data_IF_069081789646
#
_entry.id   IF_069081789646
#
_cell.length_a   1.000
_cell.length_b   1.000
_cell.length_c   1.000
_cell.angle_alpha   90.00
_cell.angle_beta   90.00
_cell.angle_gamma   90.00
#
_symmetry.space_group_name_H-M   'P 1'
#
loop_
_entity.id
_entity.type
_entity.pdbx_description
1 polymer ?
#
# COMPACT_ATOMS: atom_id res chain seq x y z
N UNK A 1 10.19 16.27 -16.96
CA UNK A 1 9.21 16.31 -16.52
C UNK A 1 9.34 16.32 -14.73
N UNK A 2 8.07 17.45 -14.17
CA UNK A 2 8.39 17.77 -13.02
C UNK A 2 7.12 17.06 -12.22
N UNK A 3 7.42 16.37 -11.40
CA UNK A 3 6.19 15.54 -10.28
C UNK A 3 5.87 16.03 -9.41
N UNK A 4 4.62 16.35 -8.84
CA UNK A 4 3.95 16.73 -7.38
C UNK A 4 4.03 15.58 -6.79
N UNK A 5 3.88 15.57 -5.26
CA UNK A 5 3.29 14.55 -4.21
C UNK A 5 2.83 14.99 -3.44
N UNK A 6 1.36 14.49 -3.46
CA UNK A 6 0.52 14.47 -2.24
C UNK A 6 0.51 13.71 -1.19
N UNK A 7 0.34 13.79 0.60
CA UNK A 7 0.52 12.81 1.00
C UNK A 7 2.41 12.30 1.66
N UNK A 8 2.50 12.96 2.43
CA UNK A 8 3.77 12.12 3.26
C UNK A 8 3.77 11.09 4.21
N UNK A 9 2.93 10.48 4.88
CA UNK A 9 2.56 9.45 5.61
C UNK A 9 3.58 8.20 5.07
N UNK A 10 3.22 6.81 5.96
CA UNK A 10 4.04 6.14 6.27
C UNK A 10 4.89 5.86 4.85
N UNK A 11 3.79 5.89 4.10
CA UNK A 11 4.40 4.81 2.65
C UNK A 11 4.77 6.06 1.56
N UNK A 12 3.80 7.12 1.33
CA UNK A 12 3.97 8.12 0.63
C UNK A 12 5.43 9.23 0.53
N UNK A 13 5.97 9.29 1.99
CA UNK A 13 6.89 9.61 2.83
C UNK A 13 8.37 9.02 2.16
N UNK A 14 7.80 7.57 1.97
CA UNK A 14 9.00 6.60 1.15
C UNK A 14 8.96 7.10 0.05
N UNK A 15 7.44 6.82 -0.42
CA UNK A 15 7.72 6.73 -1.65
C UNK A 15 8.33 8.02 -2.75
N UNK A 16 7.64 9.15 -2.14
CA UNK A 16 8.21 10.27 -2.69
C UNK A 16 10.09 10.45 -2.31
N UNK A 17 10.33 9.84 -1.14
CA UNK A 17 11.90 9.58 -0.82
C UNK A 17 12.78 8.72 -2.01
N UNK A 18 11.94 7.84 -2.53
CA UNK A 18 12.74 7.21 -3.92
C UNK A 18 12.61 7.76 -4.70
N UNK A 19 11.68 8.79 -5.18
CA UNK A 19 12.04 10.32 -6.12
C UNK A 19 13.34 10.54 -5.86
N UNK A 20 13.51 11.67 -5.14
CA UNK A 20 14.43 12.07 -4.70
C UNK A 20 15.77 11.21 -4.67
N UNK A 21 15.94 10.36 -4.37
CA UNK A 21 16.93 8.96 -4.31
C UNK A 21 17.25 9.28 -6.24
N UNK A 22 16.26 8.63 -6.96
CA UNK A 22 16.28 9.08 -8.44
C UNK A 22 16.80 10.03 -9.11
N UNK A 23 16.79 11.53 -8.32
CA UNK A 23 16.98 12.85 -9.28
C UNK A 23 15.59 13.46 -9.72
N UNK A 24 14.45 13.10 -9.45
CA UNK A 24 13.24 13.45 -10.20
C UNK A 24 13.32 14.66 -9.18
N UNK A 25 13.21 15.81 -10.32
CA UNK A 25 12.33 17.38 -9.86
C UNK A 25 11.19 17.30 -9.49
N UNK A 26 11.02 16.82 -7.72
CA UNK A 26 10.04 16.54 -7.07
C UNK A 26 9.78 17.77 -6.35
N UNK A 27 8.40 18.17 -6.21
CA UNK A 27 7.31 19.29 -5.18
C UNK A 27 6.98 18.73 -4.52
N UNK A 28 6.49 18.76 -3.55
CA UNK A 28 5.42 18.18 -2.54
C UNK A 28 4.56 18.78 -1.23
N UNK A 29 3.49 18.12 -1.34
CA UNK A 29 2.97 19.11 -0.23
C UNK A 29 2.30 17.67 0.54
N UNK A 30 2.01 17.72 2.33
CA UNK A 30 1.57 17.76 3.32
C UNK A 30 0.42 18.45 3.64
N UNK A 31 0.08 18.36 5.02
CA UNK A 31 -0.98 18.75 6.09
C UNK A 31 0.23 18.91 7.34
N UNK A 32 1.17 18.21 7.71
CA UNK A 32 2.70 17.86 8.09
C UNK A 32 3.44 18.99 7.51
N UNK A 33 4.15 20.36 8.00
CA UNK A 33 4.34 21.12 7.91
C UNK A 33 5.96 20.62 8.20
N UNK A 34 6.77 20.23 9.28
CA UNK A 34 7.48 19.66 9.51
C UNK A 34 8.09 18.48 8.50
N UNK A 35 7.26 17.65 8.25
CA UNK A 35 7.53 16.69 7.14
C UNK A 35 7.92 17.22 5.64
N UNK A 36 7.04 18.47 5.04
CA UNK A 36 7.06 19.37 3.86
C UNK A 36 8.99 19.88 3.87
N UNK A 37 9.28 20.35 5.64
CA UNK A 37 10.24 20.86 5.69
C UNK A 37 11.41 19.94 5.43
N UNK A 38 11.48 18.91 6.14
CA UNK A 38 12.33 17.71 5.90
C UNK A 38 12.55 17.17 4.34
N UNK A 39 11.66 17.34 3.59
CA UNK A 39 11.54 16.71 2.36
C UNK A 39 12.54 18.18 1.31
N UNK A 40 12.15 19.78 1.77
CA UNK A 40 12.66 20.81 1.51
C UNK A 40 14.13 20.49 1.73
N UNK A 41 14.79 20.45 3.23
CA UNK A 41 16.05 20.24 3.01
C UNK A 41 16.66 19.17 2.24
N UNK A 42 16.01 18.10 2.04
CA UNK A 42 16.52 17.48 1.30
C UNK A 42 16.08 17.90 -0.77
N UNK A 43 15.95 18.96 -1.04
CA UNK A 43 15.69 19.39 -2.20
C UNK A 43 14.74 19.24 -2.82
N UNK A 44 13.43 19.06 -2.25
CA UNK A 44 12.21 19.12 -3.08
C UNK A 44 11.78 20.10 -2.97
N UNK A 45 11.21 20.87 -3.34
CA UNK A 45 10.31 22.26 -3.64
C UNK A 45 8.65 21.52 -2.79
N UNK A 46 8.33 22.88 -2.16
CA UNK A 46 7.56 22.84 -1.56
C UNK A 46 6.07 23.45 -2.36
N UNK A 47 4.92 23.06 -1.93
CA UNK A 47 3.68 23.40 -3.01
C UNK A 47 3.03 24.23 -2.06
N UNK A 48 1.77 25.44 -1.88
CA UNK A 48 0.93 26.00 -1.12
C UNK A 48 -0.03 25.40 -1.06
N UNK A 49 -0.55 24.79 -2.23
CA UNK A 49 -1.70 23.63 -2.02
C UNK A 49 -1.75 23.05 -3.21
N UNK A 50 -2.95 22.13 -3.47
CA UNK A 50 -2.81 21.02 -4.67
C UNK A 50 -3.26 21.86 -5.56
N UNK A 51 -4.17 22.73 -5.88
CA UNK A 51 -4.63 23.19 -7.22
C UNK A 51 -2.85 24.20 -7.72
N UNK A 52 -1.90 24.67 -7.00
CA UNK A 52 -0.66 25.06 -7.26
C UNK A 52 -0.01 23.91 -7.73
N UNK A 53 0.16 22.76 -7.43
CA UNK A 53 0.53 21.95 -7.35
C UNK A 53 0.56 21.13 -8.68
N UNK A 54 -0.75 20.76 -8.99
CA UNK A 54 -1.31 20.17 -10.27
C UNK A 54 -1.09 21.26 -11.67
N UNK A 55 -0.94 22.81 -11.34
CA UNK A 55 -0.51 24.02 -12.68
C UNK A 55 0.65 23.77 -12.70
N UNK A 56 2.10 23.45 -11.86
CA UNK A 56 3.02 23.82 -11.84
C UNK A 56 3.61 22.38 -12.54
N UNK A 57 2.95 20.93 -11.78
CA UNK A 57 3.64 19.74 -12.20
C UNK A 57 3.56 18.95 -13.54
N UNK A 58 3.68 18.37 -14.27
CA UNK A 58 3.89 17.55 -15.21
C UNK A 58 2.75 15.80 -14.50
N UNK A 59 3.00 15.72 -13.88
CA UNK A 59 2.08 14.58 -12.85
C UNK A 59 2.56 14.87 -11.55
N UNK A 60 0.78 14.86 -11.06
CA UNK A 60 0.40 14.59 -9.46
C UNK A 60 0.37 13.23 -9.11
N UNK A 61 0.70 13.06 -8.19
CA UNK A 61 0.43 11.40 -7.24
C UNK A 61 -0.09 12.13 -5.80
N UNK A 62 -0.97 11.31 -5.94
CA UNK A 62 -1.71 10.94 -4.40
C UNK A 62 -1.57 9.75 -3.76
N UNK A 63 -1.26 10.02 -2.25
CA UNK A 63 -0.97 8.80 -1.27
C UNK A 63 -1.52 9.17 0.25
N UNK A 64 -3.24 8.77 0.21
CA UNK A 64 -3.72 9.45 1.08
C UNK A 64 -4.59 8.26 2.02
N UNK A 65 -4.42 8.84 3.09
CA UNK A 65 -5.44 7.56 4.15
C UNK A 65 -6.86 7.01 3.69
N UNK A 66 -7.77 7.73 3.19
CA UNK A 66 -9.28 7.57 2.36
C UNK A 66 -9.64 8.18 1.40
N UNK A 67 -10.69 7.33 0.71
CA UNK A 67 -11.41 7.69 -0.48
C UNK A 67 -11.79 9.18 -0.45
N UNK A 68 -12.83 9.61 0.58
CA UNK A 68 -13.18 10.64 0.93
C UNK A 68 -12.16 12.14 0.66
N UNK A 69 -10.81 11.80 1.37
CA UNK A 69 -9.84 12.84 1.20
C UNK A 69 -8.84 12.91 -0.20
N UNK A 70 -9.02 11.28 -0.72
CA UNK A 70 -8.51 11.57 -2.23
C UNK A 70 -9.51 12.45 -3.06
N UNK A 71 -10.64 12.49 -3.24
CA UNK A 71 -11.87 13.20 -3.65
C UNK A 71 -11.86 14.72 -3.42
N UNK A 72 -11.45 15.29 -1.78
CA UNK A 72 -10.88 16.39 -1.48
C UNK A 72 -9.92 17.34 -2.42
N UNK A 73 -8.86 16.61 -2.65
CA UNK A 73 -7.93 16.56 -2.73
C UNK A 73 -8.15 17.07 -4.39
N UNK A 74 -8.82 16.36 -4.71
CA UNK A 74 -9.64 15.91 -6.70
C UNK A 74 -10.08 17.15 -6.82
N UNK A 75 -10.65 17.73 -6.28
CA UNK A 75 -11.91 18.76 -6.25
C UNK A 75 -10.97 19.80 -6.40
N UNK A 76 -9.93 20.11 -5.11
CA UNK A 76 -9.19 21.27 -5.09
C UNK A 76 -8.09 21.25 -6.37
N UNK A 77 -7.40 20.03 -7.03
CA UNK A 77 -6.81 19.74 -8.38
C UNK A 77 -7.29 20.27 -9.34
N UNK A 78 -8.69 19.92 -9.45
CA UNK A 78 -9.49 19.41 -10.82
C UNK A 78 -9.84 21.21 -11.60
N UNK A 79 -9.69 22.49 -10.83
CA UNK A 79 -9.40 23.31 -12.12
C UNK A 79 -8.32 23.62 -12.75
N UNK A 80 -7.46 23.06 -12.00
CA UNK A 80 -5.73 23.12 -12.96
C UNK A 80 -5.55 21.76 -13.81
N UNK A 81 -6.59 20.88 -13.74
CA UNK A 81 -6.48 19.35 -14.66
C UNK A 81 -6.32 19.91 -16.22
N UNK A 82 -5.47 19.77 -17.41
CA UNK A 82 -6.25 20.08 -18.65
C UNK A 82 -5.02 18.61 -19.38
N UNK A 83 -4.72 19.24 -20.38
CA UNK A 83 -3.72 18.79 -21.72
C UNK A 83 -2.39 18.45 -21.25
N UNK A 84 -1.81 16.84 -21.38
CA UNK A 84 -0.51 17.03 -20.46
C UNK A 84 -0.33 16.70 -19.43
N UNK A 85 -1.50 17.17 -18.34
CA UNK A 85 -1.09 16.52 -16.87
C UNK A 85 -1.97 14.99 -16.94
N UNK A 86 -1.53 14.98 -15.67
CA UNK A 86 -1.38 13.06 -15.50
C UNK A 86 -1.66 12.78 -13.53
N UNK A 87 -2.61 12.60 -13.56
CA UNK A 87 -3.20 11.99 -11.71
C UNK A 87 -2.25 10.51 -11.65
N UNK A 88 -1.73 10.11 -10.83
CA UNK A 88 -1.19 9.09 -10.25
C UNK A 88 -2.03 8.94 -9.09
N UNK A 89 -2.74 7.90 -8.60
CA UNK A 89 -3.32 7.53 -7.27
C UNK A 89 -2.78 6.39 -6.57
N UNK A 90 -2.03 6.26 -5.72
CA UNK A 90 -1.41 5.36 -5.08
C UNK A 90 -2.02 5.13 -3.64
N UNK A 91 -2.41 5.70 -3.13
CA UNK A 91 -3.83 5.29 -2.01
C UNK A 91 -4.16 3.87 -2.40
N UNK A 92 -5.10 3.12 -1.21
CA UNK A 92 -5.58 2.44 -1.40
C UNK A 92 -7.71 2.52 -1.53
N UNK A 93 -7.84 2.67 -2.13
CA UNK A 93 -9.23 3.15 -2.42
C UNK A 93 -10.72 2.22 -2.91
N UNK A 94 -11.73 2.98 -3.07
CA UNK A 94 -12.86 2.20 -3.65
C UNK A 94 -12.63 2.37 -5.13
N UNK A 95 -13.00 1.25 -5.70
CA UNK A 95 -13.12 1.20 -7.13
C UNK A 95 -13.90 2.02 -7.96
N UNK A 96 -15.42 2.70 -7.43
CA UNK A 96 -15.94 2.89 -8.28
C UNK A 96 -15.92 4.27 -7.72
N UNK A 97 -15.36 4.96 -6.86
CA UNK A 97 -14.63 6.44 -6.48
C UNK A 97 -13.35 6.39 -7.38
N UNK A 98 -12.40 5.53 -7.49
CA UNK A 98 -11.18 5.87 -8.52
C UNK A 98 -11.80 6.51 -9.78
N UNK A 99 -12.73 5.17 -10.14
CA UNK A 99 -13.09 5.45 -11.66
C UNK A 99 -14.07 7.32 -12.04
N UNK A 100 -14.72 6.99 -10.64
CA UNK A 100 -15.60 8.59 -10.80
C UNK A 100 -14.36 9.89 -10.78
N UNK A 101 -13.65 9.72 -10.31
CA UNK A 101 -12.45 11.11 -10.04
C UNK A 101 -11.71 10.83 -11.60
N UNK A 102 -11.25 9.55 -12.06
CA UNK A 102 -10.72 9.53 -13.22
C UNK A 102 -11.36 9.92 -14.88
N UNK A 103 -12.64 9.73 -14.36
CA UNK A 103 -13.62 10.67 -15.16
C UNK A 103 -13.50 12.07 -15.12
N UNK A 104 -13.48 12.78 -14.13
CA UNK A 104 -13.62 14.12 -13.99
C UNK A 104 -12.24 15.01 -14.28
N UNK A 105 -10.78 13.87 -14.36
CA UNK A 105 -9.53 14.54 -15.09
C UNK A 105 -10.04 14.43 -16.28
N UNK A 106 -9.91 13.12 -16.80
CA UNK A 106 -10.19 13.08 -18.56
C UNK A 106 -11.19 13.80 -19.27
N UNK A 107 -11.91 14.64 -18.60
CA UNK A 107 -13.05 15.29 -19.14
C UNK A 107 -12.54 17.01 -19.01
N UNK A 108 -11.53 16.66 -18.12
CA UNK A 108 -10.32 17.95 -18.19
C UNK A 108 -9.12 18.15 -19.33
N UNK A 109 -9.65 17.09 -20.15
CA UNK A 109 -8.41 16.63 -21.06
C UNK A 109 -6.94 15.73 -20.37
N UNK A 110 -7.12 15.29 -18.99
CA UNK A 110 -5.99 15.12 -18.49
C UNK A 110 -6.04 13.31 -18.18
N UNK A 111 -5.00 13.06 -18.13
CA UNK A 111 -4.53 11.72 -17.79
C UNK A 111 -4.90 11.29 -16.32
N UNK A 112 -5.68 10.15 -16.32
CA UNK A 112 -5.83 9.11 -14.53
C UNK A 112 -5.08 8.05 -14.64
N UNK A 113 -4.37 7.23 -13.44
CA UNK A 113 -4.12 6.31 -13.75
C UNK A 113 -3.95 5.84 -12.02
N UNK A 114 -4.80 4.62 -11.65
CA UNK A 114 -5.32 3.81 -10.29
C UNK A 114 -3.83 3.24 -10.14
N UNK A 115 -3.05 3.60 -9.50
CA UNK A 115 -1.61 2.49 -9.49
C UNK A 115 -1.16 2.64 -7.71
N UNK A 116 -2.34 1.62 -7.02
CA UNK A 116 -1.63 1.40 -5.57
C UNK A 116 -0.63 0.63 -5.54
N UNK A 117 0.16 0.54 -4.27
CA UNK A 117 1.39 -0.32 -3.99
C UNK A 117 0.81 -1.45 -3.20
N UNK A 118 1.76 -2.26 -2.85
CA UNK A 118 1.99 -3.32 -2.37
C UNK A 118 2.99 -3.98 -1.65
N UNK A 119 3.83 -4.12 -0.67
CA UNK A 119 4.88 -4.83 -0.13
C UNK A 119 5.35 -4.58 1.32
N UNK A 120 4.38 -2.92 1.70
CA UNK A 120 4.78 -2.63 3.12
C UNK A 120 5.80 -1.33 3.14
N UNK A 121 6.24 -0.44 4.29
CA UNK A 121 6.93 0.19 4.06
C UNK A 121 8.49 -0.15 3.94
N UNK A 122 8.73 -1.09 4.57
CA UNK A 122 10.63 -1.30 4.44
C UNK A 122 10.48 -1.54 2.86
N UNK A 123 9.74 -2.12 1.86
CA UNK A 123 9.89 -2.18 0.41
C UNK A 123 9.78 -0.83 -0.06
N UNK A 124 8.61 0.14 0.52
CA UNK A 124 8.45 1.61 -0.01
C UNK A 124 9.96 2.58 -0.10
N UNK A 125 10.67 2.06 1.37
CA UNK A 125 11.44 2.89 1.46
C UNK A 125 13.12 2.69 0.78
N UNK A 126 12.96 1.33 0.12
CA UNK A 126 14.19 0.79 -0.72
C UNK A 126 13.94 0.88 -2.36
N UNK A 127 12.44 1.30 -2.36
CA UNK A 127 12.19 1.20 -4.01
C UNK A 127 11.74 -0.02 -4.63
N UNK A 128 11.98 -0.99 -3.76
CA UNK A 128 11.51 -2.88 -3.88
C UNK A 128 9.76 -2.94 -4.05
N UNK A 129 8.81 -1.83 -3.87
CA UNK A 129 7.76 -2.21 -3.43
C UNK A 129 6.99 -2.44 -4.94
N UNK A 130 5.86 -2.98 -5.16
CA UNK A 130 5.15 -3.68 -6.06
C UNK A 130 4.14 -2.61 -6.53
N UNK A 131 3.93 -2.23 -7.27
CA UNK A 131 2.77 -1.43 -8.12
C UNK A 131 1.85 -1.89 -8.90
N UNK A 132 0.44 -2.22 -8.83
CA UNK A 132 -0.36 -2.44 -9.53
C UNK A 132 -1.09 -0.79 -10.56
N UNK A 133 -1.13 -1.14 -11.71
CA UNK A 133 -1.16 0.08 -12.89
C UNK A 133 -2.60 -0.14 -13.57
N UNK A 134 -3.80 0.45 -13.53
CA UNK A 134 -5.10 0.42 -13.96
C UNK A 134 -4.96 2.07 -14.65
N UNK A 135 -4.66 1.22 -16.09
CA UNK A 135 -5.10 2.41 -17.33
C UNK A 135 -5.05 1.83 -18.32
N UNK A 136 -5.23 2.58 -19.62
CA UNK A 136 -5.09 2.06 -21.18
C UNK A 136 -3.22 1.59 -20.89
N UNK A 137 -2.88 0.71 -22.21
CA UNK A 137 -1.38 0.62 -22.28
C UNK A 137 -0.84 1.37 -23.12
N UNK A 138 -1.39 2.38 -23.52
CA UNK A 138 -0.39 3.70 -23.91
C UNK A 138 0.10 4.81 -22.94
N UNK A 139 -0.92 4.73 -22.08
CA UNK A 139 -0.54 5.31 -20.81
C UNK A 139 0.32 4.77 -19.86
N UNK A 140 -0.36 3.57 -20.06
CA UNK A 140 0.83 2.51 -19.04
C UNK A 140 2.65 3.13 -19.23
N UNK A 141 2.43 2.82 -20.71
CA UNK A 141 3.81 2.74 -21.32
C UNK A 141 4.21 4.32 -21.41
N UNK A 142 3.66 5.19 -21.56
CA UNK A 142 4.10 6.65 -21.00
C UNK A 142 4.71 6.67 -19.19
N UNK A 143 3.96 6.40 -18.37
CA UNK A 143 4.30 6.56 -17.10
C UNK A 143 4.99 5.34 -16.23
N UNK A 144 5.07 4.06 -16.91
CA UNK A 144 6.28 3.28 -16.55
C UNK A 144 7.91 3.87 -16.40
N UNK A 145 8.76 4.23 -17.19
CA UNK A 145 9.55 4.82 -16.59
C UNK A 145 9.40 6.42 -14.89
N UNK A 146 8.30 6.19 -14.66
CA UNK A 146 8.35 6.75 -13.49
C UNK A 146 8.09 5.90 -12.36
N UNK A 147 7.48 4.81 -12.48
CA UNK A 147 6.85 3.92 -11.83
C UNK A 147 7.95 2.84 -11.55
N UNK A 148 8.70 3.03 -12.27
CA UNK A 148 10.15 1.90 -12.24
C UNK A 148 11.48 2.37 -11.07
N UNK A 149 11.20 4.09 -10.85
CA UNK A 149 11.59 4.37 -9.98
C UNK A 149 10.66 4.91 -8.38
N UNK A 150 9.57 4.27 -8.66
CA UNK A 150 8.92 4.38 -7.64
C UNK A 150 8.89 2.57 -6.77
N UNK A 151 8.77 1.43 -7.21
CA UNK A 151 8.72 0.31 -7.13
C UNK A 151 9.66 -0.48 -7.93
N UNK A 152 9.61 -1.75 -7.96
CA UNK A 152 10.23 -2.28 -8.09
C UNK A 152 9.63 -3.65 -9.49
N UNK A 153 8.32 -3.96 -8.70
CA UNK A 153 7.64 -4.53 -9.49
C UNK A 153 6.57 -4.24 -10.31
N UNK A 154 6.17 -4.02 -11.23
CA UNK A 154 4.97 -2.89 -12.00
C UNK A 154 4.14 -3.76 -12.46
N UNK A 155 3.18 -4.03 -12.18
CA UNK A 155 1.87 -5.13 -12.98
C UNK A 155 0.56 -4.33 -13.61
N UNK A 156 0.72 -4.10 -14.99
CA UNK A 156 -0.34 -3.59 -15.90
C UNK A 156 -1.40 -4.76 -15.67
N UNK A 157 -2.50 -3.75 -14.85
CA UNK A 157 -4.04 -4.97 -14.57
C UNK A 157 -5.10 -4.33 -15.63
N UNK A 158 -4.93 -3.54 -16.61
CA UNK A 158 -6.02 -3.13 -17.85
C UNK A 158 -6.35 -1.64 -17.18
N UNK A 159 -7.95 -1.37 -17.79
CA UNK A 159 -8.86 -0.29 -17.18
C UNK A 159 -8.44 0.29 -15.55
N UNK A 160 -8.72 1.54 -15.74
CA UNK A 160 -8.98 2.30 -14.05
C UNK A 160 -9.81 1.07 -13.64
N UNK A 161 -9.54 1.42 -12.12
CA UNK A 161 -9.99 0.58 -11.23
C UNK A 161 -9.88 -0.90 -10.96
N UNK A 162 -8.98 -1.61 -11.88
CA UNK A 162 -8.80 -2.78 -11.19
C UNK A 162 -7.51 -2.97 -10.91
N UNK A 163 -6.75 -2.09 -10.75
CA UNK A 163 -5.65 -2.03 -9.76
C UNK A 163 -6.19 -1.91 -8.32
N UNK A 164 -7.17 -0.79 -8.08
CA UNK A 164 -7.87 -0.46 -6.55
C UNK A 164 -8.63 -2.03 -6.60
N UNK A 165 -9.55 -2.93 -7.71
CA UNK A 165 -9.46 -4.29 -6.74
C UNK A 165 -8.76 -5.18 -6.65
N UNK A 166 -7.92 -5.07 -7.27
CA UNK A 166 -6.88 -6.09 -6.58
C UNK A 166 -6.28 -5.94 -5.57
N UNK A 167 -5.97 -4.35 -5.36
CA UNK A 167 -5.26 -4.39 -3.86
C UNK A 167 -5.64 -4.60 -2.62
N UNK A 168 -7.42 -4.30 -2.53
CA UNK A 168 -8.06 -4.83 -1.77
C UNK A 168 -8.29 -6.20 -1.62
N UNK A 169 -8.07 -7.04 -2.35
CA UNK A 169 -8.26 -8.56 -2.61
C UNK A 169 -6.84 -9.03 -1.66
N UNK A 170 -5.85 -8.22 -2.20
CA UNK A 170 -4.12 -8.01 -1.42
C UNK A 170 -4.09 -8.07 -0.18
N UNK A 171 -5.00 -7.06 0.35
CA UNK A 171 -4.93 -6.74 1.85
C UNK A 171 -6.03 -7.72 2.67
N UNK A 172 -7.40 -8.11 2.04
CA UNK A 172 -8.04 -9.29 2.71
C UNK A 172 -6.64 -10.28 2.87
N UNK A 173 -6.77 -10.81 1.72
CA UNK A 173 -5.53 -12.11 2.30
C UNK A 173 -4.24 -12.26 2.79
N UNK A 174 -3.35 -10.68 3.00
CA UNK A 174 -2.69 -10.39 4.00
C UNK A 174 -3.20 -10.65 5.81
N UNK A 175 -4.42 -9.78 5.77
CA UNK A 175 -5.57 -10.01 7.15
C UNK A 175 -5.47 -11.46 7.38
N UNK A 176 -6.25 -11.83 6.50
CA UNK A 176 -6.25 -13.85 7.00
C UNK A 176 -5.09 -14.58 6.99
N UNK A 177 -3.88 -13.76 6.74
CA UNK A 177 -2.79 -14.92 6.82
C UNK A 177 -2.53 -14.20 7.79
N UNK A 178 -2.45 -12.94 8.77
CA UNK A 178 -1.63 -12.71 9.77
C UNK A 178 -2.82 -13.03 10.64
N UNK A 179 -4.11 -13.56 11.12
CA UNK A 179 -4.77 -13.71 11.54
C UNK A 179 -4.82 -15.52 12.05
N UNK A 180 -4.33 -16.09 10.87
CA UNK A 180 -3.83 -17.66 11.53
C UNK A 180 -2.63 -17.89 11.73
N UNK A 181 -1.88 -16.58 10.94
CA UNK A 181 -0.78 -16.77 11.95
C UNK A 181 -0.22 -16.98 13.32
N UNK A 182 -1.10 -15.75 13.76
CA UNK A 182 -1.59 -15.67 15.44
C UNK A 182 -2.00 -17.01 16.24
N UNK A 183 -2.71 -17.17 15.21
CA UNK A 183 -3.33 -18.68 15.99
C UNK A 183 -2.85 -19.62 15.97
N UNK A 184 -1.70 -20.10 14.76
CA UNK A 184 -0.55 -21.06 14.80
C UNK A 184 0.60 -21.05 16.00
N UNK A 185 1.04 -19.67 15.80
CA UNK A 185 2.04 -19.03 16.84
C UNK A 185 1.32 -19.30 18.57
N UNK A 186 0.33 -19.12 18.68
CA UNK A 186 0.10 -19.22 19.95
C UNK A 186 -0.21 -20.58 20.64
N UNK A 187 -1.43 -21.21 19.04
CA UNK A 187 -1.49 -22.99 19.93
C UNK A 187 0.17 -23.92 19.96
N UNK A 188 1.14 -23.22 19.26
CA UNK A 188 2.64 -23.96 19.04
C UNK A 188 3.10 -23.71 20.27
N UNK A 189 3.39 -23.05 20.68
CA UNK A 189 3.61 -22.01 22.58
C UNK A 189 3.04 -23.18 23.30
N UNK A 190 1.37 -23.06 23.05
CA UNK A 190 0.84 -23.71 23.76
C UNK A 190 0.93 -25.24 24.12
N UNK A 191 1.29 -26.04 22.95
CA UNK A 191 1.80 -27.27 23.00
C UNK A 191 3.19 -27.48 22.97
N UNK A 192 4.39 -26.62 23.87
CA UNK A 192 5.86 -26.33 24.45
C UNK A 192 6.17 -26.50 23.11
N UNK A 193 5.97 -26.07 21.77
CA UNK A 193 7.32 -25.79 21.09
C UNK A 193 7.70 -24.80 20.84
N UNK A 194 8.91 -24.21 20.35
CA UNK A 194 9.35 -23.17 20.50
C UNK A 194 9.21 -22.32 19.90
N UNK A 195 9.49 -20.91 19.60
CA UNK A 195 8.70 -20.29 18.58
C UNK A 195 9.71 -19.73 17.28
N UNK A 196 10.94 -19.68 18.03
CA UNK A 196 11.98 -19.25 17.00
C UNK A 196 12.32 -20.84 15.78
N UNK A 197 11.72 -22.52 16.07
CA UNK A 197 11.58 -23.60 15.36
C UNK A 197 10.48 -23.31 14.78
N UNK A 198 9.37 -23.04 15.54
CA UNK A 198 7.58 -22.62 14.79
C UNK A 198 7.88 -21.87 13.63
N UNK A 199 8.78 -20.57 13.39
CA UNK A 199 8.47 -19.59 12.43
C UNK A 199 9.13 -20.27 11.79
N UNK A 200 10.46 -20.88 11.57
CA UNK A 200 11.03 -21.61 10.68
C UNK A 200 10.34 -22.36 9.86
N UNK A 201 9.55 -23.35 10.29
CA UNK A 201 8.72 -24.17 10.05
C UNK A 201 7.85 -24.02 9.17
N UNK A 202 6.83 -23.01 9.37
CA UNK A 202 6.41 -22.52 9.12
C UNK A 202 6.40 -21.84 7.46
N UNK A 203 7.56 -21.54 7.40
CA UNK A 203 8.31 -20.34 6.66
C UNK A 203 9.15 -21.44 5.15
N UNK A 204 9.19 -22.41 5.31
CA UNK A 204 9.88 -23.41 4.73
C UNK A 204 8.86 -24.20 4.40
N UNK A 205 7.80 -24.30 4.84
CA UNK A 205 6.36 -25.17 4.69
C UNK A 205 5.19 -24.69 3.45
N UNK A 206 4.73 -25.34 3.02
CA UNK A 206 3.10 -24.83 2.38
C UNK A 206 2.57 -23.91 3.47
N UNK A 207 2.43 -23.53 4.60
CA UNK A 207 1.67 -22.81 5.07
C UNK A 207 2.66 -21.35 5.13
N UNK A 208 3.61 -21.09 4.73
CA UNK A 208 4.34 -20.13 4.49
C UNK A 208 3.80 -18.56 3.84
N UNK A 209 3.94 -17.38 3.87
CA UNK A 209 3.16 -16.47 3.57
C UNK A 209 4.17 -14.83 3.59
N UNK A 210 3.85 -14.07 2.80
CA UNK A 210 4.57 -12.95 2.97
C UNK A 210 4.71 -12.13 4.43
N UNK A 211 3.56 -12.09 4.78
CA UNK A 211 2.85 -11.74 5.94
C UNK A 211 3.82 -12.42 7.21
N UNK A 212 3.68 -13.53 7.15
CA UNK A 212 4.65 -14.93 8.15
C UNK A 212 5.83 -13.85 8.12
N UNK A 213 6.71 -13.94 7.02
CA UNK A 213 7.96 -13.99 6.66
C UNK A 213 8.23 -12.43 7.34
N UNK A 214 7.69 -11.25 7.20
CA UNK A 214 7.52 -10.21 7.99
C UNK A 214 6.95 -9.94 9.34
N UNK A 215 5.37 -9.73 9.02
CA UNK A 215 4.99 -9.23 10.07
C UNK A 215 5.15 -10.22 11.52
N UNK A 216 5.21 -11.94 11.51
CA UNK A 216 5.46 -12.58 12.45
C UNK A 216 6.76 -12.38 12.83
N UNK A 217 7.77 -11.71 12.25
CA UNK A 217 9.31 -11.54 12.94
C UNK A 217 8.71 -10.50 14.06
N UNK A 218 8.05 -9.52 13.75
CA UNK A 218 7.48 -7.92 14.37
C UNK A 218 6.75 -8.60 15.85
N UNK A 219 6.04 -9.25 15.66
CA UNK A 219 5.23 -10.01 16.97
C UNK A 219 6.29 -10.47 17.66
N UNK A 220 7.04 -11.99 17.02
CA UNK A 220 7.76 -12.72 17.75
C UNK A 220 9.03 -11.17 19.02
N UNK A 221 9.69 -10.16 18.17
CA UNK A 221 10.63 -9.58 18.30
C UNK A 221 9.39 -8.64 19.42
N UNK A 222 8.06 -8.51 19.43
CA UNK A 222 7.35 -8.22 20.57
C UNK A 222 7.28 -6.17 19.98
N UNK A 223 7.67 -5.57 18.96
CA UNK A 223 7.89 -4.40 18.70
C UNK A 223 5.96 -4.15 17.96
N UNK A 224 5.91 -5.31 17.61
CA UNK A 224 4.74 -5.16 16.31
C UNK A 224 4.12 -3.48 15.58
N UNK A 225 5.49 -3.25 15.56
CA UNK A 225 5.28 -2.06 14.53
C UNK A 225 5.80 -2.57 13.24
N UNK A 226 4.59 -3.07 12.32
CA UNK A 226 4.19 -3.06 10.89
C UNK A 226 3.38 -1.61 10.01
N UNK A 227 3.40 -0.30 10.71
CA UNK A 227 3.49 0.74 10.31
C UNK A 227 2.23 0.76 9.44
N UNK A 228 1.25 0.25 9.94
CA UNK A 228 -0.35 -0.47 9.27
C UNK A 228 -1.64 -0.14 10.45
N UNK A 229 -2.42 0.29 10.37
CA UNK A 229 -3.28 0.46 11.51
C UNK A 229 -4.64 -0.14 11.40
N UNK A 230 -5.34 -0.39 12.64
CA UNK A 230 -6.86 -1.07 12.63
C UNK A 230 -7.63 -0.34 11.73
N UNK A 231 -7.76 1.10 11.76
CA UNK A 231 -8.65 1.80 11.33
C UNK A 231 -8.54 1.65 9.48
N UNK A 232 -6.95 1.54 9.12
CA UNK A 232 -7.10 1.34 7.76
C UNK A 232 -6.72 -0.05 7.12
N UNK A 233 -6.77 -0.71 8.21
CA UNK A 233 -7.28 -2.20 7.43
C UNK A 233 -8.54 -2.44 7.36
N UNK A 234 -9.46 -2.44 8.44
CA UNK A 234 -11.05 -2.61 8.33
C UNK A 234 -11.58 -1.53 7.28
N UNK A 235 -11.11 -0.59 6.98
CA UNK A 235 -11.22 0.02 5.64
C UNK A 235 -11.36 -0.40 4.47
N UNK A 236 -9.93 -1.14 4.61
CA UNK A 236 -9.91 -2.00 3.30
C UNK A 236 -10.56 -3.06 3.04
N UNK A 237 -10.81 -3.75 4.30
CA UNK A 237 -11.60 -5.22 4.20
C UNK A 237 -13.01 -4.76 4.21
N UNK A 238 -13.61 -3.41 4.75
CA UNK A 238 -14.83 -3.26 4.14
C UNK A 238 -14.94 -2.86 2.28
N UNK A 239 -13.97 -2.40 1.32
CA UNK A 239 -13.80 -2.51 0.52
C UNK A 239 -13.91 -3.47 -0.47
N UNK A 240 -13.39 -4.69 -0.01
CA UNK A 240 -13.42 -6.13 -0.42
C UNK A 240 -14.78 -6.00 -0.23
N UNK A 241 -15.36 -6.93 1.00
CA UNK A 241 -16.81 -6.89 0.99
C UNK A 241 -17.57 -5.94 0.71
N UNK A 242 -17.39 -5.09 -0.23
CA UNK A 242 -18.47 -4.20 -1.39
C UNK A 242 -18.49 -4.44 -2.65
N UNK A 243 -16.69 -5.21 -2.72
CA UNK A 243 -16.95 -5.32 -3.64
C UNK A 243 -17.58 -6.74 -4.17
N UNK A 244 -17.17 -7.90 -3.18
CA UNK A 244 -17.89 -8.93 -3.13
C UNK A 244 -19.76 -9.30 -3.00
N UNK A 245 -20.40 -7.87 -2.24
CA UNK A 245 -21.27 -7.90 -2.27
C UNK A 245 -22.11 -6.85 -4.01
N UNK A 246 -21.69 -6.35 -4.25
CA UNK A 246 -21.69 -6.07 -5.72
C UNK A 246 -22.13 -6.90 -6.57
N UNK A 247 -21.03 -7.73 -6.58
CA UNK A 247 -20.59 -9.43 -7.77
C UNK A 247 -21.65 -10.85 -6.94
N UNK A 248 -22.30 -10.36 -5.96
CA UNK A 248 -23.29 -11.28 -5.20
C UNK A 248 -22.20 -12.60 -4.96
N UNK A 249 -21.12 -12.26 -4.53
CA UNK A 249 -19.97 -13.29 -3.94
C UNK A 249 -20.34 -13.61 -2.33
N UNK A 250 -20.77 -14.93 -2.42
CA UNK A 250 -21.03 -15.08 -0.43
C UNK A 250 -19.92 -15.31 -0.17
N UNK A 251 -19.51 -14.55 1.17
CA UNK A 251 -18.04 -14.01 1.94
C UNK A 251 -18.38 -15.02 2.59
N UNK A 252 -17.71 -15.95 3.53
CA UNK A 252 -17.49 -16.69 4.57
C UNK A 252 -16.46 -16.68 5.19
N UNK A 253 -15.71 -15.99 4.97
CA UNK A 253 -14.83 -15.40 6.24
C UNK A 253 -14.12 -14.19 6.04
N UNK A 254 -14.48 -13.62 5.57
CA UNK A 254 -14.65 -11.98 4.92
C UNK A 254 -15.13 -11.43 6.35
N UNK A 255 -16.32 -11.46 6.71
CA UNK A 255 -16.78 -10.93 7.77
C UNK A 255 -16.53 -11.16 9.14
N UNK A 256 -16.09 -12.73 9.58
CA UNK A 256 -15.12 -13.18 10.70
C UNK A 256 -14.26 -12.31 10.72
N UNK A 257 -13.03 -12.34 9.68
CA UNK A 257 -12.29 -11.22 9.91
C UNK A 257 -12.15 -9.62 10.02
N UNK A 258 -13.56 -9.46 9.63
CA UNK A 258 -13.72 -8.20 9.91
C UNK A 258 -14.14 -7.88 11.59
N UNK A 259 -14.98 -8.62 12.17
CA UNK A 259 -15.35 -9.13 13.13
C UNK A 259 -14.09 -8.80 13.95
N UNK A 260 -13.13 -9.90 13.65
CA UNK A 260 -12.24 -9.92 14.68
C UNK A 260 -11.24 -8.79 15.12
N UNK A 261 -10.87 -7.87 14.02
CA UNK A 261 -10.34 -6.55 13.90
C UNK A 261 -11.19 -5.52 14.05
N UNK A 262 -12.15 -5.73 14.32
CA UNK A 262 -13.51 -4.61 15.23
C UNK A 262 -13.11 -5.06 16.70
N UNK A 263 -12.63 -6.18 16.97
CA UNK A 263 -12.70 -6.32 18.29
C UNK A 263 -10.98 -5.81 19.04
N UNK A 264 -10.51 -6.42 17.78
CA UNK A 264 -9.03 -5.20 18.57
C UNK A 264 -8.62 -3.97 17.84
N UNK A 265 -9.66 -3.54 17.09
CA UNK A 265 -9.65 -2.13 17.20
C UNK A 265 -10.54 -1.38 18.53
N UNK A 266 -11.35 -1.86 19.31
CA UNK A 266 -11.75 -1.39 20.40
C UNK A 266 -11.00 -2.18 21.76
N UNK A 267 -10.31 -2.54 21.60
CA UNK A 267 -9.39 -3.46 22.79
C UNK A 267 -7.80 -2.52 22.68
N UNK A 268 -7.58 -2.02 21.62
CA UNK A 268 -6.19 -1.88 21.34
C UNK A 268 -5.95 -0.16 20.95
N UNK A 269 -7.27 0.51 20.10
CA UNK A 269 -7.26 1.49 19.65
C UNK A 269 -7.39 1.69 18.21
N UNK A 270 -7.84 2.86 17.60
CA UNK A 270 -8.14 3.12 16.36
C UNK A 270 -6.54 2.64 15.76
N UNK A 271 -6.02 3.61 15.87
CA UNK A 271 -4.04 3.94 15.40
C UNK A 271 -3.65 2.86 16.19
N UNK A 272 -3.91 1.61 16.76
CA UNK A 272 -2.99 0.37 17.25
C UNK A 272 -2.57 -0.24 15.76
N UNK A 273 -1.45 -0.86 15.91
CA UNK A 273 -0.86 -1.50 14.72
C UNK A 273 -1.86 -2.74 14.83
N UNK A 274 -1.76 -3.22 13.46
CA UNK A 274 -2.76 -4.70 13.11
C UNK A 274 -2.01 -5.62 13.80
N UNK A 275 -0.78 -5.76 14.12
CA UNK A 275 -0.06 -7.04 14.61
C UNK A 275 -0.16 -7.17 15.99
N UNK A 276 -0.79 -5.65 16.77
CA UNK A 276 -1.26 -5.80 18.17
C UNK A 276 -2.32 -6.50 18.54
N UNK A 277 -3.05 -7.90 17.26
CA UNK A 277 -4.18 -8.57 17.31
C UNK A 277 -3.58 -9.48 17.99
N UNK A 278 -2.84 -9.94 18.08
CA UNK A 278 -2.11 -11.39 18.71
C UNK A 278 -2.39 -11.21 20.24
N UNK A 279 -2.54 -10.13 20.47
CA UNK A 279 -2.49 -9.60 22.39
C UNK A 279 -4.29 -10.50 22.44
N UNK A 280 -5.10 -10.15 21.66
CA UNK A 280 -6.29 -11.25 22.04
C UNK A 280 -6.08 -12.77 22.50
N UNK A 281 -5.24 -13.18 21.55
CA UNK A 281 -5.07 -14.90 21.99
C UNK A 281 -4.05 -15.10 23.00
N UNK A 282 -3.18 -13.60 23.14
CA UNK A 282 -2.04 -13.74 24.29
C UNK A 282 -3.02 -13.41 25.73
N UNK A 283 -3.67 -12.42 25.96
CA UNK A 283 -5.16 -12.05 26.96
C UNK A 283 -5.90 -13.32 27.20
N UNK A 284 -6.01 -14.64 26.44
CA UNK A 284 -7.33 -15.72 26.32
C UNK A 284 -6.12 -16.59 27.19
N UNK A 285 -5.01 -16.27 26.81
CA UNK A 285 -4.33 -17.94 27.08
C UNK A 285 -3.16 -17.76 27.93
N UNK A 286 -3.01 -16.22 28.46
CA UNK A 286 -1.99 -15.79 29.37
C UNK A 286 -0.62 -16.27 28.90
N UNK A 287 -0.41 -16.35 27.60
CA UNK A 287 1.41 -16.99 27.25
C UNK A 287 1.51 -15.27 26.40
N UNK A 288 3.14 -15.11 26.39
CA UNK A 288 3.51 -14.27 25.66
C UNK A 288 3.93 -14.98 24.62
N UNK A 289 4.12 -14.27 23.49
CA UNK A 289 4.61 -14.49 22.01
C UNK A 289 5.45 -13.77 21.36
N UNK A 290 6.87 -13.97 22.59
CA UNK A 290 8.14 -13.56 22.27
C UNK A 290 9.15 -14.48 22.19
N UNK A 291 10.19 -14.22 20.94
CA UNK A 291 11.18 -15.37 20.74
C UNK A 291 12.47 -14.39 20.68
N UNK A 292 13.82 -15.24 20.93
CA UNK A 292 15.18 -14.07 20.76
C UNK A 292 15.14 -13.80 18.82
N UNK A 293 16.27 -13.15 18.82
CA UNK A 293 16.49 -13.56 17.51
C UNK A 293 15.87 -12.61 16.32
N UNK A 294 14.53 -11.76 16.94
CA UNK A 294 13.88 -11.23 16.06
C UNK A 294 14.00 -10.20 15.59
N UNK A 295 14.18 -9.05 14.66
CA UNK A 295 14.40 -8.01 14.44
C UNK A 295 13.08 -7.08 14.88
N UNK A 296 13.05 -5.64 15.76
CA UNK A 296 12.13 -4.59 15.73
C UNK A 296 11.47 -4.07 14.37
N UNK A 297 12.56 -3.69 13.70
CA UNK A 297 11.92 -2.92 12.23
C UNK A 297 12.33 -4.04 11.43
N UNK A 298 11.69 -3.88 10.49
CA UNK A 298 11.80 -4.48 9.29
C UNK A 298 12.51 -4.06 7.93
N UNK A 299 13.75 -4.76 7.74
CA UNK A 299 14.71 -4.35 6.83
C UNK A 299 14.36 -4.74 5.52
N UNK A 300 13.95 -4.19 4.47
CA UNK A 300 14.45 -5.01 2.99
C UNK A 300 15.71 -5.01 2.38
N UNK A 301 16.05 -6.45 2.29
CA UNK A 301 17.24 -6.87 2.28
C UNK A 301 17.65 -7.05 0.53
N UNK A 302 16.86 -6.77 -0.26
CA UNK A 302 16.93 -6.66 -1.96
C UNK A 302 17.14 -5.03 -2.44
N UNK A 303 18.85 -5.54 -2.76
CA UNK A 303 18.97 -4.17 -3.55
C UNK A 303 18.00 -3.34 -4.28
N UNK A 304 18.60 -1.96 -4.15
CA UNK A 304 17.86 -1.09 -5.14
C UNK A 304 18.21 -0.95 -6.53
N UNK A 305 16.94 -1.52 -6.93
CA UNK A 305 17.55 -2.01 -9.15
C UNK A 305 16.85 -0.99 -9.19
N UNK A 306 16.43 -0.88 -10.99
CA UNK A 306 15.05 -0.40 -11.56
C UNK A 306 14.27 -1.65 -11.50
N UNK A 307 13.05 -0.72 -11.29
CA UNK A 307 12.13 -1.67 -11.35
C UNK A 307 11.60 -1.94 -13.05
N UNK A 308 10.78 -3.15 -12.97
CA UNK A 308 9.92 -3.70 -14.26
C UNK A 308 8.72 -4.22 -14.18
N UNK A 309 7.99 -4.05 -15.64
CA UNK A 309 7.20 -4.46 -15.67
C UNK A 309 6.76 -5.96 -15.77
N UNK A 310 5.99 -6.22 -14.93
CA UNK A 310 5.55 -7.82 -14.54
C UNK A 310 4.48 -8.49 -15.92
N UNK A 311 4.97 -9.27 -16.04
CA UNK A 311 3.78 -9.82 -17.32
C UNK A 311 2.88 -11.63 -16.58
N UNK A 312 1.64 -11.04 -17.02
CA UNK A 312 0.72 -12.39 -16.50
C UNK A 312 1.02 -13.28 -17.41
N UNK A 313 1.02 -14.55 -16.87
CA UNK A 313 1.36 -16.10 -17.94
C UNK A 313 0.09 -15.76 -19.15
N UNK A 314 0.59 -16.41 -20.52
CA UNK A 314 0.07 -16.04 -21.00
C UNK A 314 -0.19 -14.58 -22.05
N UNK A 315 0.30 -13.58 -21.65
CA UNK A 315 0.70 -12.58 -22.24
C UNK A 315 1.47 -12.39 -22.46
N UNK A 316 1.63 -11.75 -23.77
CA UNK A 316 2.97 -11.98 -24.68
C UNK A 316 3.60 -10.37 -24.34
N UNK A 317 5.19 -10.09 -24.52
CA UNK A 317 5.91 -8.82 -23.85
C UNK A 317 5.48 -8.16 -24.91
N UNK A 318 5.23 -6.98 -25.65
CA UNK A 318 5.13 -6.11 -26.14
C UNK A 318 6.44 -6.21 -26.71
N UNK A 319 6.53 -6.73 -28.76
CA UNK A 319 7.84 -6.54 -29.21
C UNK A 319 8.17 -4.77 -29.15
N UNK A 320 9.56 -5.25 -28.46
CA UNK A 320 9.94 -3.20 -28.42
C UNK A 320 9.96 -2.75 -30.31
N UNK A 321 9.39 -2.54 -30.78
CA UNK A 321 9.67 -1.67 -31.70
C UNK A 321 11.03 -0.83 -31.91
N UNK A 322 11.53 -1.50 -32.75
CA UNK A 322 12.86 -1.51 -33.67
C UNK A 322 13.40 0.36 -33.76
#
# INVERSE_FOLDING_TARGET
MKVGFIGLGNVGGKLAGSLLRNRIDLTVLDRNAQVMADFAARGAGIAENAAALMRECDVVITCLPSPAISAAIMDEMLPEVGPGKTWLEMSTTDEAEIRRLAALVEQKGGTAVDCPVSGGCHRADTGNISIFAGCDRQTFERVLPLLTRLGRRVLHTGAVGTASTLKVMTNYLATANLLTCCEALVTMKAAGMDLATTYEAMKISSGTSFVHETESQLILNGSRDVSFTMDLILKDLGLFQTIAERNNVPLEMSPMIIDIMKDGQSRYGERANTDDIIRRLEEATGLSILAEGFPAELIDDEPEEPGYEVFPPGRARPVAAE
#
